data_IF_981216702288
#
_entry.id   IF_981216702288
#
_cell.length_a   1.000
_cell.length_b   1.000
_cell.length_c   1.000
_cell.angle_alpha   90.00
_cell.angle_beta   90.00
_cell.angle_gamma   90.00
#
_symmetry.space_group_name_H-M   'P 1'
#
loop_
_entity.id
_entity.type
_entity.pdbx_description
1 polymer ?
#
# COMPACT_ATOMS: atom_id res chain seq x y z
N UNK A 1 12.54 -12.71 -20.38
CA UNK A 1 11.44 -11.48 -21.25
C UNK A 1 10.29 -12.28 -20.04
N UNK A 2 9.71 -13.24 -20.74
CA UNK A 2 7.82 -13.60 -20.66
C UNK A 2 8.41 -13.99 -19.00
N UNK A 3 9.03 -14.77 -18.52
CA UNK A 3 9.01 -15.22 -17.18
C UNK A 3 8.93 -14.13 -16.02
N UNK A 4 9.85 -12.89 -16.68
CA UNK A 4 10.03 -11.63 -15.82
C UNK A 4 9.02 -10.78 -16.00
N UNK A 5 7.96 -10.71 -17.12
CA UNK A 5 6.88 -10.06 -17.29
C UNK A 5 6.04 -10.64 -16.82
N UNK A 6 5.12 -11.93 -16.59
CA UNK A 6 4.79 -12.22 -15.39
C UNK A 6 4.98 -11.98 -14.24
N UNK A 7 5.80 -12.00 -13.39
CA UNK A 7 6.38 -11.90 -11.89
C UNK A 7 6.26 -10.32 -11.97
N UNK A 8 6.39 -9.38 -12.92
CA UNK A 8 6.46 -8.35 -13.16
C UNK A 8 5.02 -7.62 -12.63
N UNK A 9 4.21 -7.93 -13.46
CA UNK A 9 2.85 -7.76 -13.81
C UNK A 9 2.33 -8.41 -12.21
N UNK A 10 2.46 -9.38 -11.36
CA UNK A 10 1.90 -9.76 -10.48
C UNK A 10 2.50 -9.18 -8.98
N UNK A 11 3.95 -8.59 -9.41
CA UNK A 11 4.47 -7.51 -8.26
C UNK A 11 4.09 -6.87 -8.34
N UNK A 12 3.37 -6.03 -9.22
CA UNK A 12 3.24 -4.76 -9.58
C UNK A 12 1.77 -4.29 -9.15
N UNK A 13 0.57 -5.17 -9.93
CA UNK A 13 -0.47 -5.55 -9.39
C UNK A 13 -0.78 -5.64 -7.62
N UNK A 14 0.15 -6.36 -6.88
CA UNK A 14 0.31 -6.60 -5.52
C UNK A 14 0.51 -5.13 -4.99
N UNK A 15 1.69 -4.57 -5.67
CA UNK A 15 2.04 -2.98 -4.74
C UNK A 15 1.20 -2.21 -5.13
N UNK A 16 0.62 -2.03 -6.06
CA UNK A 16 -0.77 -0.95 -6.26
C UNK A 16 -2.04 -1.21 -5.25
N UNK A 17 -2.40 -2.34 -5.49
CA UNK A 17 -3.38 -3.33 -4.24
C UNK A 17 -3.12 -2.67 -3.03
N UNK A 18 -1.98 -2.86 -2.46
CA UNK A 18 -1.45 -2.96 -1.18
C UNK A 18 -1.27 -1.02 -0.88
N UNK A 19 -0.55 -0.57 -1.63
CA UNK A 19 -0.88 0.68 -1.57
C UNK A 19 -2.08 1.65 -1.50
N UNK A 20 -3.08 1.06 -2.47
CA UNK A 20 -4.71 1.72 -2.50
C UNK A 20 -5.36 1.37 -1.07
N UNK A 21 -5.25 -0.26 -0.45
CA UNK A 21 -5.63 -0.39 0.90
C UNK A 21 -4.73 0.55 1.99
N UNK A 22 -3.73 0.98 2.05
CA UNK A 22 -3.01 2.06 2.54
C UNK A 22 -3.98 3.65 2.80
N UNK A 23 -4.01 4.02 1.53
CA UNK A 23 -4.61 5.24 1.44
C UNK A 23 -6.05 5.34 1.92
N UNK A 24 -6.59 4.05 1.52
CA UNK A 24 -8.25 3.82 1.89
C UNK A 24 -8.40 3.69 3.65
N UNK A 25 -7.28 3.50 4.19
CA UNK A 25 -6.85 3.15 4.98
C UNK A 25 -6.89 4.62 6.19
N UNK A 26 -5.77 5.61 5.61
CA UNK A 26 -5.78 6.89 5.84
C UNK A 26 -6.91 7.64 6.05
N UNK A 27 -8.02 7.39 4.89
CA UNK A 27 -9.03 8.46 4.84
C UNK A 27 -9.71 8.09 6.09
N UNK A 28 -9.86 6.98 6.63
CA UNK A 28 -10.28 6.80 8.35
C UNK A 28 -9.50 7.43 8.95
N UNK A 29 -8.12 7.87 9.22
CA UNK A 29 -7.31 8.27 9.97
C UNK A 29 -7.64 10.14 9.93
N UNK A 30 -7.70 10.30 8.87
CA UNK A 30 -7.12 11.70 8.22
C UNK A 30 -8.44 12.44 7.84
N UNK A 31 -9.52 12.35 7.43
CA UNK A 31 -10.62 12.43 7.20
C UNK A 31 -10.26 12.11 5.31
N UNK A 32 -11.55 12.88 4.60
CA UNK A 32 -11.29 12.75 3.44
C UNK A 32 -10.79 13.87 2.36
N UNK A 33 -9.70 14.20 3.52
CA UNK A 33 -8.71 15.54 2.66
C UNK A 33 -7.58 14.55 1.80
N UNK A 34 -7.45 14.54 0.44
CA UNK A 34 -6.39 13.79 -0.35
C UNK A 34 -4.81 14.57 -0.02
N UNK A 35 -4.86 15.39 0.35
CA UNK A 35 -3.59 16.23 0.70
C UNK A 35 -2.58 15.53 1.91
N UNK A 36 -3.66 15.73 3.02
CA UNK A 36 -3.09 14.53 4.24
C UNK A 36 -3.29 13.34 4.44
N UNK A 37 -4.51 12.40 3.36
CA UNK A 37 -4.34 11.30 3.28
C UNK A 37 -3.20 10.78 2.29
N UNK A 38 -2.51 11.32 1.33
CA UNK A 38 -1.46 10.90 0.92
C UNK A 38 -0.04 11.33 1.24
N UNK A 39 -0.20 12.23 2.88
CA UNK A 39 0.97 12.73 3.20
C UNK A 39 2.07 11.21 3.79
N UNK A 40 2.89 11.31 3.55
CA UNK A 40 3.96 10.08 3.60
C UNK A 40 4.38 10.16 5.01
N UNK A 41 4.61 11.30 5.89
CA UNK A 41 4.99 11.76 6.96
C UNK A 41 3.88 11.16 8.01
N UNK A 42 2.38 11.02 7.42
CA UNK A 42 1.55 10.36 8.21
C UNK A 42 0.94 8.61 8.07
N UNK A 43 1.99 8.41 7.28
CA UNK A 43 1.58 6.97 6.77
C UNK A 43 2.87 5.95 7.47
N UNK A 44 3.24 6.11 8.57
CA UNK A 44 4.20 5.55 9.47
C UNK A 44 3.09 4.00 10.64
N UNK A 45 3.89 3.36 10.85
CA UNK A 45 3.83 2.58 11.81
C UNK A 45 2.68 1.13 10.92
N UNK A 46 2.68 1.02 9.87
CA UNK A 46 1.55 0.61 9.13
C UNK A 46 1.94 -1.33 9.51
N UNK A 47 2.97 -1.78 9.94
CA UNK A 47 2.97 -3.25 10.82
C UNK A 47 2.29 -3.20 11.90
N UNK A 48 2.07 -2.17 12.67
CA UNK A 48 1.56 -2.59 13.84
C UNK A 48 0.07 -1.85 13.60
N UNK A 49 -0.57 -1.24 12.56
CA UNK A 49 -2.30 -1.04 12.20
C UNK A 49 -2.62 -1.82 10.95
N UNK A 50 -1.56 -2.26 10.36
CA UNK A 50 -2.37 -2.87 9.10
C UNK A 50 -0.85 -4.39 8.85
N UNK A 51 -0.95 -5.40 9.35
CA UNK A 51 0.05 -6.09 9.45
C UNK A 51 -0.22 -7.04 8.50
N UNK A 52 -1.27 -7.55 7.82
CA UNK A 52 -1.34 -7.86 6.92
C UNK A 52 -1.04 -7.45 5.32
N UNK A 53 -1.53 -5.91 5.21
CA UNK A 53 -0.89 -5.49 4.04
C UNK A 53 0.79 -5.19 4.56
N UNK A 54 1.04 -4.55 5.30
CA UNK A 54 2.40 -4.46 5.50
C UNK A 54 3.28 -5.87 4.87
N UNK A 55 2.81 -6.81 5.35
CA UNK A 55 3.52 -8.51 4.95
C UNK A 55 3.39 -8.76 3.74
N UNK A 56 2.47 -8.49 2.77
CA UNK A 56 2.08 -8.53 1.52
C UNK A 56 2.70 -7.27 1.00
N UNK A 57 3.13 -6.37 1.43
CA UNK A 57 3.88 -5.06 0.75
C UNK A 57 5.21 -5.54 0.63
N UNK A 58 5.88 -5.97 1.59
CA UNK A 58 7.14 -6.01 1.73
C UNK A 58 7.66 -7.87 1.18
N UNK A 59 6.56 -8.93 0.81
CA UNK A 59 6.54 -10.01 -0.14
C UNK A 59 6.96 -9.48 -1.58
N UNK A 60 5.73 -8.24 -2.01
CA UNK A 60 5.82 -7.83 -3.27
C UNK A 60 7.06 -7.14 -3.68
#
# INVERSE_FOLDING_TARGET
GLFHLMTHAYFKAMLFLCSGSVIHGMEGVVGHDPVLAQDMRLMGGLRKYMPITSATFLIG
#
